data_IF_776482336409
#
_entry.id   IF_776482336409
#
_cell.length_a   1.000
_cell.length_b   1.000
_cell.length_c   1.000
_cell.angle_alpha   90.00
_cell.angle_beta   90.00
_cell.angle_gamma   90.00
#
_symmetry.space_group_name_H-M   'P 1'
#
loop_
_entity.id
_entity.type
_entity.pdbx_description
1 polymer ?
#
# COMPACT_ATOMS: atom_id res chain seq x y z
N UNK A 1 14.32 4.50 -5.09
CA UNK A 1 13.55 3.35 -4.71
C UNK A 1 13.88 2.03 -4.41
N UNK A 2 12.99 0.85 -3.25
CA UNK A 2 13.33 -0.11 -3.12
C UNK A 2 13.03 -1.02 -4.39
N UNK A 3 13.33 -2.18 -4.56
CA UNK A 3 13.00 -3.31 -5.52
C UNK A 3 11.89 -4.14 -4.97
N UNK A 4 11.02 -4.11 -6.34
CA UNK A 4 10.03 -4.91 -6.23
C UNK A 4 9.89 -6.68 -6.58
N UNK A 5 8.92 -7.74 -6.04
CA UNK A 5 9.51 -8.60 -6.63
C UNK A 5 8.59 -9.26 -7.40
N UNK A 6 7.40 -7.79 -7.79
CA UNK A 6 6.83 -7.84 -9.08
C UNK A 6 7.59 -7.06 -10.28
N UNK A 7 7.60 -7.75 -11.43
CA UNK A 7 8.00 -6.69 -12.63
C UNK A 7 6.84 -5.48 -12.61
N UNK A 8 7.26 -4.43 -12.11
CA UNK A 8 7.06 -3.01 -12.44
C UNK A 8 6.39 -2.78 -14.08
N UNK A 9 5.41 -2.16 -14.59
CA UNK A 9 5.18 -1.48 -15.83
C UNK A 9 6.20 -0.10 -16.06
N UNK A 10 6.73 -0.32 -17.38
CA UNK A 10 7.71 0.91 -17.90
C UNK A 10 7.08 2.14 -17.25
N UNK A 11 5.96 2.33 -17.76
CA UNK A 11 5.10 3.36 -16.95
C UNK A 11 5.38 3.88 -15.64
N UNK A 12 4.87 2.42 -14.81
CA UNK A 12 5.23 2.54 -13.07
C UNK A 12 6.41 2.68 -12.61
N UNK A 13 7.60 2.15 -13.35
CA UNK A 13 8.78 2.79 -12.92
C UNK A 13 9.16 4.17 -13.27
N UNK A 14 8.86 4.47 -14.48
CA UNK A 14 9.41 5.65 -14.45
C UNK A 14 9.13 6.49 -14.23
N UNK A 15 7.64 6.86 -13.50
CA UNK A 15 6.42 7.10 -12.55
C UNK A 15 7.51 7.21 -10.69
N UNK A 16 7.34 6.37 -10.31
CA UNK A 16 8.19 5.87 -8.99
C UNK A 16 9.66 6.59 -8.95
N UNK A 17 10.23 6.49 -9.91
CA UNK A 17 11.87 6.76 -10.83
C UNK A 17 11.91 8.56 -10.06
N UNK A 18 10.43 8.89 -10.72
CA UNK A 18 10.74 10.76 -10.75
C UNK A 18 10.51 11.52 -9.27
N UNK A 19 9.02 10.15 -8.98
CA UNK A 19 8.38 10.85 -8.00
C UNK A 19 9.70 10.53 -6.44
N UNK A 20 10.95 9.25 -6.59
CA UNK A 20 11.52 9.01 -5.38
C UNK A 20 12.57 10.51 -5.55
N UNK A 21 13.29 10.83 -7.52
CA UNK A 21 13.96 11.67 -7.17
C UNK A 21 13.77 12.88 -6.53
N UNK A 22 12.17 13.57 -7.15
CA UNK A 22 11.36 14.51 -6.43
C UNK A 22 11.56 14.90 -5.39
N UNK A 23 10.87 13.90 -4.26
CA UNK A 23 10.78 13.63 -2.91
C UNK A 23 12.30 14.05 -2.25
N UNK A 24 13.32 13.29 -2.77
CA UNK A 24 14.42 13.09 -2.37
C UNK A 24 14.43 12.21 -1.74
N UNK A 25 13.69 10.94 -1.86
CA UNK A 25 13.79 10.08 -0.44
C UNK A 25 13.31 8.45 -1.10
N UNK A 26 13.35 7.44 -0.50
CA UNK A 26 13.57 6.21 -0.89
C UNK A 26 11.94 5.66 -0.67
N UNK A 27 11.27 5.38 -1.45
CA UNK A 27 10.22 4.72 -2.12
C UNK A 27 10.05 3.01 -1.11
N UNK A 28 9.38 2.73 -0.18
CA UNK A 28 9.48 1.03 -0.27
C UNK A 28 8.05 0.55 -0.23
N UNK A 29 7.97 -0.33 -1.12
CA UNK A 29 7.10 -1.33 -1.38
C UNK A 29 6.74 -2.28 -0.90
N UNK A 30 5.30 -2.66 -0.51
CA UNK A 30 4.15 -3.25 0.02
C UNK A 30 3.54 -4.02 -0.53
N UNK A 31 2.77 -4.98 -0.09
CA UNK A 31 1.40 -5.42 -0.10
C UNK A 31 1.50 -6.68 -1.36
N UNK A 32 0.59 -6.48 -2.57
CA UNK A 32 0.57 -7.45 -3.40
C UNK A 32 1.50 -7.31 -4.15
N UNK A 33 2.13 -6.34 -4.67
CA UNK A 33 3.23 -6.15 -5.76
C UNK A 33 4.64 -6.50 -5.01
N UNK A 34 4.87 -7.33 -3.82
CA UNK A 34 5.83 -7.85 -3.40
C UNK A 34 5.22 -9.09 -2.93
N UNK A 35 4.26 -10.19 -3.89
CA UNK A 35 3.71 -11.27 -3.09
C UNK A 35 3.31 -11.66 -4.47
N UNK A 36 3.16 -12.91 -5.23
CA UNK A 36 2.37 -13.79 -6.20
C UNK A 36 1.08 -13.07 -6.61
N UNK A 37 0.40 -12.91 -5.87
CA UNK A 37 -1.31 -12.20 -5.74
C UNK A 37 -1.24 -10.70 -6.70
N UNK A 38 -0.23 -10.58 -7.00
CA UNK A 38 -0.34 -8.95 -7.83
C UNK A 38 -0.91 -9.11 -9.26
N UNK A 39 -1.54 -8.40 -9.58
CA UNK A 39 -2.21 -8.29 -11.32
C UNK A 39 -1.68 -6.66 -11.33
N UNK A 40 -0.71 -6.65 -12.61
CA UNK A 40 -0.19 -5.77 -13.34
C UNK A 40 -1.35 -4.98 -13.44
N UNK A 41 -1.68 -3.35 -13.67
CA UNK A 41 -2.89 -2.77 -14.20
C UNK A 41 -3.96 -2.37 -13.63
N UNK A 42 -4.57 -3.40 -12.50
CA UNK A 42 -5.35 -3.82 -11.62
C UNK A 42 -5.32 -3.65 -10.12
N UNK A 43 -4.03 -4.29 -9.54
CA UNK A 43 -3.31 -3.65 -8.11
C UNK A 43 -3.30 -2.60 -7.78
N UNK A 44 -3.80 -2.21 -6.54
CA UNK A 44 -3.21 -1.42 -5.59
C UNK A 44 -1.91 -1.58 -5.63
N UNK A 45 -1.21 -0.43 -5.77
CA UNK A 45 0.35 -0.29 -5.31
C UNK A 45 0.59 0.19 -4.11
N UNK A 46 1.45 -0.53 -2.89
CA UNK A 46 1.19 0.18 -1.81
C UNK A 46 2.44 0.58 -1.67
N UNK A 47 2.74 1.95 -1.39
CA UNK A 47 3.95 2.74 -1.01
C UNK A 47 3.98 3.15 0.55
N UNK A 48 4.74 3.00 0.91
CA UNK A 48 5.46 4.01 2.43
C UNK A 48 6.80 4.99 1.79
N UNK A 49 6.27 5.81 2.41
CA UNK A 49 7.28 7.50 2.57
C UNK A 49 7.61 7.21 3.93
N UNK A 50 9.76 7.51 4.45
CA UNK A 50 9.50 7.83 5.90
C UNK A 50 10.11 9.21 5.73
N UNK A 51 9.53 10.05 6.30
CA UNK A 51 10.11 11.74 6.68
C UNK A 51 10.38 12.28 7.97
N UNK A 52 11.14 12.80 8.27
CA UNK A 52 11.00 14.10 9.39
C UNK A 52 10.06 15.38 9.33
N UNK A 53 9.97 15.38 8.16
CA UNK A 53 9.11 16.89 7.49
C UNK A 53 7.69 16.10 6.52
N UNK A 54 6.86 16.25 7.63
CA UNK A 54 5.83 15.43 6.75
C UNK A 54 4.77 16.48 5.77
N UNK A 55 5.18 17.65 6.70
CA UNK A 55 4.38 18.85 6.14
C UNK A 55 4.60 19.25 4.20
N UNK A 56 6.11 19.11 4.24
CA UNK A 56 7.18 19.30 3.16
C UNK A 56 6.49 18.12 2.32
N UNK A 57 6.81 17.07 2.68
CA UNK A 57 6.64 16.02 1.86
C UNK A 57 5.15 16.16 1.27
N UNK A 58 4.35 16.08 2.09
CA UNK A 58 3.13 15.93 1.45
C UNK A 58 2.42 16.88 0.40
N UNK A 59 3.03 18.60 0.85
CA UNK A 59 3.05 19.56 -0.09
C UNK A 59 3.73 18.74 -1.58
N UNK A 60 5.07 18.56 -1.60
CA UNK A 60 5.40 17.83 -2.57
C UNK A 60 4.63 16.75 -3.60
N UNK A 61 3.83 15.67 -2.78
CA UNK A 61 3.08 15.09 -3.24
C UNK A 61 1.70 15.37 -4.27
N UNK A 62 1.12 16.61 -3.42
CA UNK A 62 0.16 16.94 -3.45
C UNK A 62 0.04 18.17 -5.14
N UNK A 63 1.13 18.48 -5.37
CA UNK A 63 1.71 19.41 -6.16
C UNK A 63 2.28 18.26 -7.34
N UNK A 64 3.42 17.43 -7.20
CA UNK A 64 3.52 16.23 -8.43
C UNK A 64 2.27 15.47 -8.71
N UNK A 65 1.23 14.57 -7.62
CA UNK A 65 0.44 14.31 -8.21
C UNK A 65 -0.76 15.04 -8.99
N UNK A 66 -0.76 16.91 -8.86
CA UNK A 66 -1.97 17.06 -8.85
C UNK A 66 -3.53 16.77 -8.40
N UNK A 67 -3.25 16.49 -6.78
CA UNK A 67 -4.47 16.48 -6.38
C UNK A 67 -4.62 17.10 -5.24
N UNK A 68 -6.07 17.27 -5.05
CA UNK A 68 -6.19 18.12 -3.86
C UNK A 68 -6.00 18.09 -2.52
N UNK A 69 -5.58 18.69 -1.39
CA UNK A 69 -5.51 18.30 0.05
C UNK A 69 -6.42 17.75 0.63
N UNK A 70 -7.49 18.01 0.32
CA UNK A 70 -9.06 16.98 0.76
C UNK A 70 -8.40 15.56 0.51
N UNK A 71 -7.76 14.77 -0.51
CA UNK A 71 -7.44 13.81 -0.07
C UNK A 71 -5.87 12.85 0.79
N UNK A 72 -5.91 13.89 1.21
CA UNK A 72 -4.37 13.51 2.35
C UNK A 72 -5.50 13.43 3.53
N UNK A 73 -5.56 12.05 4.17
CA UNK A 73 -6.01 11.79 5.43
C UNK A 73 -5.25 11.50 6.53
N UNK A 74 -5.49 11.82 7.36
CA UNK A 74 -4.61 11.03 8.87
C UNK A 74 -4.89 10.43 9.34
N UNK A 75 -3.82 9.13 9.45
CA UNK A 75 -3.89 8.13 10.04
C UNK A 75 -3.37 7.70 11.35
N UNK A 76 -4.32 6.85 12.20
CA UNK A 76 -3.53 6.20 13.35
C UNK A 76 -3.50 4.82 13.45
N UNK A 77 -2.38 3.85 13.62
CA UNK A 77 -2.00 3.00 13.83
C UNK A 77 -1.48 2.42 14.66
N UNK A 78 -2.23 1.73 15.11
CA UNK A 78 -2.12 0.79 16.84
C UNK A 78 -1.39 -0.23 16.65
N UNK A 79 -0.07 -0.69 16.11
CA UNK A 79 0.65 -1.65 15.92
C UNK A 79 0.86 -2.68 16.98
N UNK A 80 0.70 -2.11 18.60
CA UNK A 80 0.65 -2.76 19.67
C UNK A 80 0.10 -2.45 20.60
N UNK A 81 -0.24 -3.11 22.22
CA UNK A 81 -0.42 -2.18 22.48
C UNK A 81 -0.18 -1.33 23.14
N UNK A 82 0.92 -0.66 22.91
CA UNK A 82 1.83 0.07 23.79
C UNK A 82 2.33 1.10 22.47
N UNK A 83 2.13 0.59 21.27
CA UNK A 83 2.90 1.38 20.01
C UNK A 83 1.74 2.06 18.96
N UNK A 84 1.43 3.73 19.16
CA UNK A 84 0.51 4.29 18.34
C UNK A 84 1.25 4.95 17.35
N UNK A 85 1.34 4.60 15.96
CA UNK A 85 2.20 5.51 14.59
C UNK A 85 0.91 6.12 14.46
N UNK A 86 1.25 7.74 14.27
CA UNK A 86 0.61 8.63 13.56
C UNK A 86 1.05 8.75 12.16
N UNK A 87 0.29 8.53 11.28
CA UNK A 87 0.52 9.19 9.63
C UNK A 87 -0.17 9.73 8.92
N UNK A 88 -0.07 9.75 7.52
CA UNK A 88 -0.90 10.01 6.36
C UNK A 88 -1.10 9.37 5.32
N UNK A 89 -1.92 9.11 4.36
CA UNK A 89 -2.64 8.39 3.81
C UNK A 89 -3.28 9.01 2.46
N UNK A 90 -2.57 8.78 1.30
CA UNK A 90 -3.11 9.54 -0.14
C UNK A 90 -3.14 8.17 -0.84
N UNK A 91 -4.43 8.52 -1.28
CA UNK A 91 -5.01 7.24 -2.16
C UNK A 91 -5.16 8.11 -3.96
N UNK A 92 -3.76 7.65 -4.75
CA UNK A 92 -3.45 8.00 -5.94
C UNK A 92 -4.21 7.16 -6.91
N UNK A 93 -5.03 7.71 -8.09
CA UNK A 93 -5.56 7.06 -9.31
C UNK A 93 -5.07 7.56 -10.67
N UNK A 94 -4.28 7.07 -11.37
CA UNK A 94 -4.24 7.76 -12.91
C UNK A 94 -4.97 6.62 -13.53
N UNK A 95 -6.45 6.94 -14.24
CA UNK A 95 -6.93 5.75 -15.05
C UNK A 95 -6.35 5.44 -16.54
N UNK A 96 -5.80 6.53 -17.04
CA UNK A 96 -5.24 6.50 -18.43
C UNK A 96 -4.21 5.57 -18.23
N UNK A 97 -3.46 5.62 -17.79
CA UNK A 97 -2.10 4.67 -17.31
C UNK A 97 -2.41 3.56 -16.11
N UNK A 98 -4.07 3.28 -15.87
CA UNK A 98 -4.13 2.10 -15.10
C UNK A 98 -3.05 2.09 -13.91
N UNK A 99 -2.80 3.05 -13.23
CA UNK A 99 -2.01 2.93 -12.02
C UNK A 99 -2.61 3.56 -10.51
N UNK A 100 -2.38 2.69 -9.94
CA UNK A 100 -3.19 2.71 -8.47
C UNK A 100 -2.32 2.84 -7.60
N UNK A 101 -2.14 3.88 -6.70
CA UNK A 101 -1.41 3.76 -5.91
C UNK A 101 -1.97 4.26 -4.24
N UNK A 102 -1.45 3.61 -3.53
CA UNK A 102 -1.49 3.73 -1.84
C UNK A 102 -0.33 4.17 -1.12
N UNK A 103 -0.06 5.66 -1.18
CA UNK A 103 0.91 5.86 -0.32
C UNK A 103 0.25 6.06 1.28
N UNK A 104 1.65 5.77 2.19
CA UNK A 104 1.16 5.60 3.13
C UNK A 104 2.95 6.66 3.89
N UNK A 105 2.70 7.86 4.77
CA UNK A 105 3.42 8.31 5.05
C UNK A 105 3.68 8.26 6.54
N UNK A 106 4.87 8.40 7.15
CA UNK A 106 5.12 7.79 8.60
C UNK A 106 6.72 9.04 8.72
N UNK A 107 6.45 9.14 10.24
CA UNK A 107 7.50 9.74 10.88
C UNK A 107 9.28 8.67 10.70
N UNK A 108 9.97 9.02 10.40
CA UNK A 108 11.09 8.09 10.46
C UNK A 108 11.93 7.27 11.37
N UNK A 109 11.54 8.25 12.48
CA UNK A 109 11.65 7.32 14.05
C UNK A 109 11.07 5.90 13.93
N UNK A 110 10.23 5.93 13.22
CA UNK A 110 9.25 4.31 12.90
C UNK A 110 9.53 3.62 11.86
N UNK A 111 10.42 3.73 11.33
CA UNK A 111 10.99 2.90 10.18
C UNK A 111 11.03 1.29 10.56
N UNK A 112 12.00 1.22 11.67
CA UNK A 112 12.11 -0.30 11.85
C UNK A 112 10.76 -0.95 11.68
N UNK A 113 10.20 -0.03 12.68
CA UNK A 113 8.58 -0.59 13.12
C UNK A 113 8.10 -1.12 12.03
N UNK A 114 7.64 -0.03 11.04
CA UNK A 114 6.91 -0.21 10.01
C UNK A 114 7.50 -1.04 8.99
N UNK A 115 8.72 -1.07 8.90
CA UNK A 115 9.14 -2.12 8.05
C UNK A 115 9.34 -3.65 8.59
N UNK A 116 9.23 -3.63 9.78
CA UNK A 116 9.36 -5.24 10.29
C UNK A 116 7.75 -5.87 10.28
N UNK A 117 7.04 -4.91 10.04
CA UNK A 117 5.34 -5.15 10.83
C UNK A 117 4.94 -5.58 8.51
N UNK A 118 5.59 -5.15 8.18
CA UNK A 118 5.38 -4.90 6.40
C UNK A 118 6.45 -7.02 5.77
N UNK A 119 7.11 -6.54 6.72
CA UNK A 119 8.03 -8.01 6.24
C UNK A 119 7.08 -9.34 7.06
N UNK A 120 7.21 -9.22 8.13
CA UNK A 120 5.99 -10.02 8.75
C UNK A 120 4.99 -10.87 7.78
N UNK A 121 4.61 -9.82 6.86
CA UNK A 121 3.18 -9.72 5.78
C UNK A 121 3.73 -10.42 4.74
N UNK A 122 4.94 -10.37 4.30
CA UNK A 122 5.44 -10.50 2.90
C UNK A 122 4.76 -12.39 2.99
N UNK A 123 5.20 -12.60 3.64
CA UNK A 123 5.44 -14.30 3.71
C UNK A 123 3.78 -14.69 4.29
N UNK A 124 2.87 -15.09 3.12
CA UNK A 124 1.73 -15.61 3.43
C UNK A 124 1.41 -17.29 2.83
N UNK A 125 1.24 -18.18 3.76
CA UNK A 125 0.50 -19.33 3.33
C UNK A 125 0.32 -19.87 1.86
N UNK A 126 0.91 -20.67 1.26
CA UNK A 126 0.59 -20.94 -0.39
C UNK A 126 -0.88 -21.10 -0.62
N UNK A 127 -1.95 -21.70 0.18
CA UNK A 127 -3.22 -21.83 0.12
C UNK A 127 -4.07 -20.47 0.43
N UNK A 128 -3.24 -19.52 1.27
CA UNK A 128 -4.17 -18.37 1.18
C UNK A 128 -3.81 -16.99 -0.37
N UNK A 129 -2.35 -17.44 -0.16
CA UNK A 129 -1.95 -17.22 -1.58
C UNK A 129 -2.89 -17.37 -2.76
N UNK A 130 -3.06 -18.74 -3.11
CA UNK A 130 -4.16 -19.27 -3.87
C UNK A 130 -5.43 -19.21 -4.24
N UNK A 131 -6.33 -18.39 -3.05
CA UNK A 131 -7.39 -17.97 -2.32
C UNK A 131 -7.12 -16.40 -2.96
N UNK A 132 -6.33 -15.61 -2.91
CA UNK A 132 -6.14 -14.33 -3.38
C UNK A 132 -6.08 -13.81 -4.65
N UNK A 133 -5.20 -15.29 -5.27
CA UNK A 133 -5.23 -15.37 -6.69
C UNK A 133 -6.24 -15.40 -7.56
N UNK A 134 -7.72 -15.92 -6.97
CA UNK A 134 -8.91 -16.95 -7.10
C UNK A 134 -9.39 -15.46 -6.94
N UNK A 135 -9.51 -15.24 -5.83
CA UNK A 135 -10.45 -13.90 -5.42
C UNK A 135 -10.67 -12.91 -6.54
N UNK A 136 -9.12 -12.07 -7.19
CA UNK A 136 -8.47 -10.92 -7.41
C UNK A 136 -8.95 -11.17 -9.02
N UNK A 137 -8.85 -12.72 -9.77
CA UNK A 137 -8.83 -13.17 -10.38
C UNK A 137 -10.76 -13.37 -10.77
N UNK A 138 -11.47 -13.41 -10.28
CA UNK A 138 -13.05 -12.86 -10.13
C UNK A 138 -13.57 -11.76 -9.91
N UNK A 139 -12.49 -11.00 -9.49
CA UNK A 139 -13.19 -9.74 -9.30
C UNK A 139 -12.86 -8.66 -10.88
N UNK A 140 -11.10 -8.65 -11.30
CA UNK A 140 -10.54 -8.02 -12.34
C UNK A 140 -10.64 -8.10 -13.92
N UNK A 141 -11.21 -9.83 -13.72
CA UNK A 141 -11.05 -10.43 -15.17
C UNK A 141 -12.18 -10.83 -15.24
N UNK A 142 -13.14 -11.53 -14.41
CA UNK A 142 -14.72 -11.92 -14.82
C UNK A 142 -15.72 -11.23 -14.32
N UNK A 143 -15.41 -9.98 -13.66
CA UNK A 143 -16.34 -9.37 -13.09
C UNK A 143 -17.62 -9.98 -12.15
N UNK A 144 -17.27 -10.73 -11.72
CA UNK A 144 -18.49 -11.25 -11.46
C UNK A 144 -18.69 -11.27 -9.19
N UNK A 145 -17.68 -10.98 -8.77
CA UNK A 145 -17.60 -10.32 -7.92
C UNK A 145 -17.30 -8.92 -7.43
N UNK A 146 -18.97 -8.68 -6.32
CA UNK A 146 -19.01 -6.78 -6.45
C UNK A 146 -17.98 -6.26 -5.46
N UNK A 147 -17.54 -4.85 -5.71
CA UNK A 147 -16.80 -4.32 -4.93
C UNK A 147 -16.34 -4.49 -2.84
N UNK A 148 -17.97 -4.78 -2.45
CA UNK A 148 -18.03 -5.03 -0.99
C UNK A 148 -17.64 -6.41 -1.02
N UNK A 149 -17.76 -7.08 -1.47
CA UNK A 149 -17.85 -8.97 -1.47
C UNK A 149 -15.93 -9.34 -1.88
N UNK A 150 -15.41 -8.43 -2.79
CA UNK A 150 -13.81 -8.62 -2.98
C UNK A 150 -13.47 -8.18 -1.79
N UNK A 151 -13.84 -6.52 -1.21
CA UNK A 151 -12.66 -5.97 0.00
C UNK A 151 -13.16 -6.90 1.20
N UNK A 152 -14.39 -7.44 1.64
CA UNK A 152 -14.47 -8.19 3.07
C UNK A 152 -13.99 -9.44 2.54
N UNK A 153 -14.23 -10.04 1.89
CA UNK A 153 -13.52 -11.34 1.46
C UNK A 153 -11.93 -11.35 1.36
N UNK A 154 -11.18 -10.51 1.05
CA UNK A 154 -9.72 -10.20 1.11
C UNK A 154 -9.35 -10.20 2.39
N UNK A 155 -10.03 -9.21 2.91
CA UNK A 155 -9.73 -8.53 4.89
C UNK A 155 -9.62 -9.92 5.63
N UNK A 156 -10.90 -10.89 5.24
CA UNK A 156 -11.42 -12.36 5.86
C UNK A 156 -9.81 -13.46 5.62
N UNK A 157 -9.52 -13.71 4.26
CA UNK A 157 -8.44 -14.07 3.87
C UNK A 157 -7.15 -13.54 4.62
N UNK A 158 -7.00 -12.31 4.64
CA UNK A 158 -5.41 -11.44 5.16
C UNK A 158 -5.45 -11.69 6.81
N UNK A 159 -6.63 -11.40 7.45
CA UNK A 159 -6.65 -11.62 8.76
C UNK A 159 -6.42 -12.93 9.23
N UNK A 160 -7.48 -13.82 9.11
CA UNK A 160 -7.65 -14.90 9.55
C UNK A 160 -6.35 -16.34 8.93
N UNK A 161 -6.13 -15.70 7.76
CA UNK A 161 -4.82 -17.34 7.51
C UNK A 161 -3.74 -16.42 7.69
N UNK A 162 -3.57 -14.95 7.55
CA UNK A 162 -1.87 -14.63 8.39
C UNK A 162 -2.45 -14.68 9.78
N UNK A 163 -1.63 -15.52 10.36
CA UNK A 163 -1.54 -15.84 11.76
C UNK A 163 -0.70 -14.66 12.72
N UNK A 164 -1.69 -14.17 13.72
CA UNK A 164 -1.11 -13.06 14.52
C UNK A 164 -0.90 -11.46 14.19
N UNK A 165 -1.97 -11.10 13.43
CA UNK A 165 -2.31 -9.82 13.43
C UNK A 165 -3.52 -9.93 14.06
N UNK A 166 -3.00 -9.66 15.51
CA UNK A 166 -4.26 -8.60 16.33
C UNK A 166 -4.73 -7.50 15.69
N UNK A 167 -5.70 -7.46 15.53
CA UNK A 167 -6.84 -6.50 14.64
C UNK A 167 -5.95 -5.53 14.88
N UNK A 168 -5.12 -4.93 13.83
CA UNK A 168 -4.46 -3.64 13.84
C UNK A 168 -5.31 -2.35 13.68
N UNK A 169 -6.45 -1.40 14.47
CA UNK A 169 -7.05 -1.03 14.27
C UNK A 169 -6.24 0.65 14.06
N UNK A 170 -6.64 0.08 12.20
CA UNK A 170 -6.53 1.39 11.72
C UNK A 170 -7.48 2.47 11.87
N UNK A 171 -7.50 3.79 12.31
CA UNK A 171 -8.26 4.92 12.39
C UNK A 171 -8.15 5.77 11.23
N UNK A 172 -9.19 5.84 10.53
CA UNK A 172 -8.67 7.05 9.86
C UNK A 172 -9.49 8.35 10.63
N UNK A 173 -9.09 9.03 10.81
CA UNK A 173 -9.38 10.47 11.49
C UNK A 173 -9.75 11.80 10.00
#
# INVERSE_FOLDING_TARGET
METTNNKLTSYQQFFFNNLSNYLDTTLYFFGSVQRFDYFPNSSDIDVTIFTDNHNSTILKLIQILDIDKSNVKKIVWNVSDKIIINGFKINYKDLDNHLYVDFSIYNEKYKDIVLNEHNSKKEIPFYATCLLVILKFCYYKLNIVSNNIYIKTKRFILNKLIKNTDDNNFVML
#
